data_IF_776252731051
#
_entry.id   IF_776252731051
#
_cell.length_a   1.000
_cell.length_b   1.000
_cell.length_c   1.000
_cell.angle_alpha   90.00
_cell.angle_beta   90.00
_cell.angle_gamma   90.00
#
_symmetry.space_group_name_H-M   'P 1'
#
loop_
_entity.id
_entity.type
_entity.pdbx_description
1 polymer ?
#
# COMPACT_ATOMS: atom_id res chain seq x y z
N UNK A 1 -9.24 2.76 -17.96
CA UNK A 1 -8.32 3.05 -17.49
C UNK A 1 -6.79 2.60 -17.57
N UNK A 2 -5.58 3.26 -18.19
CA UNK A 2 -4.30 2.49 -17.94
C UNK A 2 -3.36 2.39 -17.01
N UNK A 3 -2.54 1.31 -17.38
CA UNK A 3 -1.30 1.35 -16.52
C UNK A 3 -0.47 2.54 -15.38
N UNK A 4 -0.46 3.39 -16.19
CA UNK A 4 0.24 4.62 -15.34
C UNK A 4 -0.80 5.37 -15.13
N UNK A 5 -1.97 5.57 -15.69
CA UNK A 5 -3.15 6.39 -14.27
C UNK A 5 -3.70 5.66 -13.38
N UNK A 6 -3.58 4.40 -13.23
CA UNK A 6 -3.99 3.07 -12.59
C UNK A 6 -3.03 3.28 -11.00
N UNK A 7 -1.66 3.25 -11.38
CA UNK A 7 -0.40 3.09 -10.62
C UNK A 7 -0.35 4.95 -9.92
N UNK A 8 -0.53 5.69 -10.66
CA UNK A 8 -0.20 6.87 -10.48
C UNK A 8 -1.70 7.81 -9.20
N UNK A 9 -2.83 7.02 -9.76
CA UNK A 9 -4.28 6.91 -8.25
C UNK A 9 -3.31 5.98 -7.40
N UNK A 10 -3.09 5.21 -7.62
CA UNK A 10 -2.88 4.42 -6.64
C UNK A 10 -1.74 4.60 -5.50
N UNK A 11 -0.40 5.08 -6.12
CA UNK A 11 0.46 6.22 -4.96
C UNK A 11 -0.35 7.42 -4.09
N UNK A 12 -1.32 8.02 -5.08
CA UNK A 12 -2.01 9.31 -4.45
C UNK A 12 -2.89 8.81 -3.45
N UNK A 13 -3.30 7.03 -4.17
CA UNK A 13 -4.83 6.97 -2.37
C UNK A 13 -3.92 6.45 -1.49
N UNK A 14 -2.69 6.32 -1.62
CA UNK A 14 -1.77 5.40 -0.24
C UNK A 14 -0.71 6.99 0.41
N UNK A 15 -1.20 7.96 -0.16
CA UNK A 15 -0.21 9.10 0.71
C UNK A 15 -0.81 9.41 1.86
N UNK A 16 -1.78 8.79 2.42
CA UNK A 16 -2.30 9.76 3.99
C UNK A 16 -2.52 8.09 4.75
N UNK A 17 -2.35 7.09 4.25
CA UNK A 17 -2.64 5.50 4.92
C UNK A 17 -2.06 5.67 6.02
N UNK A 18 -0.81 6.14 6.12
CA UNK A 18 0.45 5.60 7.33
C UNK A 18 -0.31 6.84 8.39
N UNK A 19 -0.59 7.97 8.17
CA UNK A 19 -1.20 8.82 8.82
C UNK A 19 -2.47 8.59 9.58
N UNK A 20 -3.10 7.53 8.82
CA UNK A 20 -4.69 7.63 9.80
C UNK A 20 -4.44 5.97 10.25
N UNK A 21 -3.63 5.46 9.84
CA UNK A 21 -3.43 4.14 10.89
C UNK A 21 -2.51 4.53 11.99
N UNK A 22 -2.22 5.57 12.06
CA UNK A 22 -1.15 6.16 13.62
C UNK A 22 -2.40 6.86 14.03
N UNK A 23 -3.09 7.83 13.44
CA UNK A 23 -4.13 8.42 14.13
C UNK A 23 -5.01 7.82 15.13
N UNK A 24 -5.57 6.34 14.22
CA UNK A 24 -6.90 5.55 14.13
C UNK A 24 -6.30 4.68 15.45
N UNK A 25 -4.97 4.17 15.72
CA UNK A 25 -4.40 3.63 16.89
C UNK A 25 -4.31 4.67 18.31
N UNK A 26 -3.74 6.07 17.96
CA UNK A 26 -3.88 6.91 18.93
C UNK A 26 -5.40 7.51 20.01
N UNK A 27 -6.56 7.29 18.34
CA UNK A 27 -7.94 7.60 19.10
C UNK A 27 -8.75 5.99 18.88
N UNK A 28 -8.43 5.24 19.56
CA UNK A 28 -9.28 4.00 19.26
C UNK A 28 -10.83 4.68 19.17
N UNK A 29 -11.94 4.31 18.31
CA UNK A 29 -13.15 4.64 18.51
C UNK A 29 -14.12 3.50 18.92
N UNK A 30 -15.21 3.31 19.22
CA UNK A 30 -16.16 2.51 19.16
C UNK A 30 -16.54 1.99 20.51
N UNK A 31 -17.45 1.09 20.80
CA UNK A 31 -18.31 0.56 21.90
C UNK A 31 -17.46 -0.46 22.19
N UNK A 32 -16.39 -0.51 23.52
CA UNK A 32 -16.06 -1.85 23.65
C UNK A 32 -14.16 -1.91 23.37
N UNK A 33 -13.44 -0.85 23.08
CA UNK A 33 -12.24 -0.73 22.90
C UNK A 33 -11.73 -1.69 23.91
N UNK A 34 -10.75 -2.57 23.03
CA UNK A 34 -9.86 -4.03 23.79
C UNK A 34 -9.17 -3.07 24.60
N UNK A 35 -8.45 -3.91 26.00
CA UNK A 35 -7.88 -3.71 26.91
C UNK A 35 -5.96 -3.55 25.71
N UNK A 36 -5.84 -4.36 25.01
CA UNK A 36 -5.26 -4.10 23.88
C UNK A 36 -4.88 -2.65 23.35
N UNK A 37 -5.52 -2.17 22.63
CA UNK A 37 -6.03 -1.12 21.63
C UNK A 37 -5.92 0.34 23.00
N UNK A 38 -5.65 0.39 24.09
CA UNK A 38 -6.20 0.97 25.02
C UNK A 38 -4.68 0.74 25.40
N UNK A 39 -4.03 0.03 25.59
CA UNK A 39 -2.65 -0.31 26.13
C UNK A 39 -1.89 0.67 24.79
N UNK A 40 -1.83 0.12 23.48
CA UNK A 40 -1.31 0.70 22.27
C UNK A 40 -1.61 2.26 22.36
N UNK A 41 -2.49 3.07 22.67
CA UNK A 41 -2.97 3.89 22.13
C UNK A 41 -2.44 5.09 23.60
N UNK A 42 -2.11 4.21 24.88
CA UNK A 42 -1.63 4.85 25.86
C UNK A 42 0.12 5.05 25.66
N UNK A 43 0.81 3.60 25.01
CA UNK A 43 1.94 3.41 24.81
C UNK A 43 2.50 4.90 23.27
N UNK A 44 1.63 4.94 22.72
CA UNK A 44 1.88 5.99 21.55
C UNK A 44 1.72 6.83 21.85
N UNK A 45 0.63 7.80 23.04
CA UNK A 45 0.79 9.06 23.70
C UNK A 45 2.09 9.22 24.50
N UNK A 46 3.07 8.47 25.28
CA UNK A 46 3.81 8.44 25.75
C UNK A 46 5.20 8.42 25.14
N UNK A 47 5.10 8.40 23.69
CA UNK A 47 6.32 8.84 22.93
C UNK A 47 6.41 10.29 22.61
N UNK A 48 7.69 10.84 22.61
CA UNK A 48 8.24 11.97 22.23
C UNK A 48 8.01 12.35 20.86
N UNK A 49 8.71 13.29 20.37
CA UNK A 49 8.36 14.00 18.85
C UNK A 49 9.36 13.13 17.81
N UNK A 50 10.20 12.47 18.39
CA UNK A 50 11.42 11.71 18.24
C UNK A 50 10.97 10.56 17.87
N UNK A 51 10.42 9.62 18.72
CA UNK A 51 9.71 8.45 18.62
C UNK A 51 8.27 8.39 18.38
N UNK A 52 7.71 9.69 17.86
CA UNK A 52 6.73 9.62 17.17
C UNK A 52 7.03 9.62 15.64
N UNK A 53 7.48 9.97 15.61
CA UNK A 53 8.59 10.22 14.02
C UNK A 53 8.99 9.25 13.42
N UNK A 54 9.60 8.36 14.22
CA UNK A 54 9.42 7.08 13.83
C UNK A 54 8.55 5.72 14.14
N UNK A 55 8.09 5.91 14.30
CA UNK A 55 6.48 5.19 14.43
C UNK A 55 5.99 5.32 13.12
N UNK A 56 5.77 6.61 12.54
CA UNK A 56 5.22 6.99 11.59
C UNK A 56 6.14 6.38 10.28
N UNK A 57 7.22 6.89 9.96
CA UNK A 57 8.12 6.45 9.00
C UNK A 57 7.90 4.75 9.29
N UNK A 58 8.25 4.02 9.90
CA UNK A 58 8.10 2.70 10.34
C UNK A 58 6.48 1.93 9.53
N UNK A 59 5.75 2.35 10.19
CA UNK A 59 4.22 2.08 9.40
C UNK A 59 4.65 2.76 7.85
N UNK A 60 4.91 3.81 6.93
CA UNK A 60 4.47 4.09 6.18
C UNK A 60 5.79 2.90 5.45
N UNK A 61 6.87 3.08 6.08
CA UNK A 61 7.63 1.45 5.23
C UNK A 61 6.88 0.35 5.17
N UNK A 62 6.01 -0.13 5.79
CA UNK A 62 5.31 -1.23 6.20
C UNK A 62 4.23 -1.40 4.88
N UNK A 63 3.66 0.05 5.13
CA UNK A 63 2.73 0.20 3.90
C UNK A 63 2.98 0.19 2.70
N UNK A 64 3.97 0.97 2.39
CA UNK A 64 4.83 1.12 0.81
C UNK A 64 5.61 -0.56 1.05
N UNK A 65 5.82 -1.37 1.50
CA UNK A 65 6.74 -3.05 1.01
C UNK A 65 5.16 -3.85 0.72
N UNK A 66 4.27 -3.58 1.78
CA UNK A 66 3.04 -4.43 1.36
C UNK A 66 2.40 -4.12 -0.32
N UNK A 67 2.05 -2.97 -0.24
CA UNK A 67 1.82 -2.78 -1.91
C UNK A 67 2.75 -2.61 -3.15
N UNK A 68 3.87 -2.24 -2.99
CA UNK A 68 5.17 -3.00 -3.82
C UNK A 68 5.64 -4.32 -3.82
N UNK A 69 5.09 -5.10 -3.11
CA UNK A 69 4.82 -6.72 -2.84
C UNK A 69 4.31 -7.08 -3.48
N UNK A 70 2.33 -6.85 -3.31
CA UNK A 70 1.45 -7.17 -4.03
C UNK A 70 1.89 -7.02 -6.08
N UNK A 71 2.32 -5.38 -6.02
CA UNK A 71 3.07 -4.86 -7.33
C UNK A 71 3.89 -5.66 -8.07
N UNK A 72 4.94 -6.74 -7.38
CA UNK A 72 5.91 -7.80 -8.00
C UNK A 72 4.79 -8.69 -8.31
N UNK A 73 3.90 -9.34 -7.37
CA UNK A 73 3.49 -10.54 -7.48
C UNK A 73 2.07 -10.19 -8.72
N UNK A 74 2.08 -9.36 -9.36
CA UNK A 74 1.44 -9.12 -10.16
C UNK A 74 2.00 -8.56 -11.48
N UNK A 75 3.33 -8.29 -11.59
CA UNK A 75 4.38 -8.16 -12.31
C UNK A 75 5.19 -9.22 -13.01
N UNK A 76 5.12 -10.22 -12.08
CA UNK A 76 5.53 -12.02 -12.47
C UNK A 76 7.00 -11.78 -11.79
N UNK A 77 7.62 -11.22 -11.57
CA UNK A 77 9.15 -10.28 -10.62
C UNK A 77 8.91 -11.54 -8.75
N UNK A 78 7.97 -11.53 -8.43
CA UNK A 78 7.52 -12.42 -7.14
C UNK A 78 6.72 -13.36 -7.27
N UNK A 79 7.26 -14.52 -6.96
CA UNK A 79 5.93 -15.84 -6.91
C UNK A 79 5.27 -15.85 -5.83
N UNK A 80 4.21 -16.35 -5.42
CA UNK A 80 3.53 -17.20 -4.53
C UNK A 80 3.22 -18.41 -4.16
N UNK A 81 3.17 -19.12 -5.33
CA UNK A 81 3.34 -20.45 -5.97
C UNK A 81 5.05 -21.06 -5.34
N UNK A 82 4.87 -22.55 -4.68
CA UNK A 82 6.40 -22.82 -4.11
C UNK A 82 7.01 -24.29 -5.23
N UNK A 83 5.83 -24.51 -6.30
CA UNK A 83 6.23 -24.87 -6.94
C UNK A 83 6.91 -24.59 -8.30
N UNK A 84 7.64 -25.85 -9.17
CA UNK A 84 8.57 -24.80 -10.20
C UNK A 84 7.69 -24.72 -11.59
N UNK A 85 6.44 -24.92 -11.55
CA UNK A 85 5.41 -24.30 -12.11
C UNK A 85 4.68 -22.64 -11.85
N UNK A 86 5.05 -21.76 -12.47
CA UNK A 86 4.61 -20.44 -11.86
C UNK A 86 3.19 -20.33 -12.57
N UNK A 87 2.15 -19.87 -12.06
CA UNK A 87 0.95 -18.96 -12.64
C UNK A 87 1.21 -17.68 -12.86
N UNK A 88 0.50 -16.55 -13.85
CA UNK A 88 0.41 -15.63 -13.88
C UNK A 88 -0.93 -15.00 -13.34
N UNK A 89 -0.79 -14.11 -12.74
CA UNK A 89 -1.75 -13.05 -12.18
C UNK A 89 -2.61 -12.13 -13.01
N UNK A 90 -3.69 -12.15 -13.84
CA UNK A 90 -4.22 -10.32 -14.55
C UNK A 90 -4.88 -9.57 -13.61
N UNK A 91 -4.18 -8.49 -13.75
CA UNK A 91 -5.25 -7.15 -13.07
C UNK A 91 -5.99 -6.65 -14.60
N UNK A 92 -7.23 -6.34 -14.30
CA UNK A 92 -7.97 -5.95 -15.34
C UNK A 92 -9.15 -4.60 -15.13
N UNK A 93 -8.98 -3.13 -15.50
CA UNK A 93 -10.02 -2.52 -15.41
C UNK A 93 -11.10 -2.75 -16.30
N UNK A 94 -12.47 -3.06 -15.53
CA UNK A 94 -13.26 -2.93 -16.38
C UNK A 94 -14.30 -1.93 -16.10
N UNK A 95 -14.32 -0.90 -17.57
CA UNK A 95 -14.61 1.03 -17.29
C UNK A 95 -16.52 0.29 -16.50
N UNK A 96 -17.31 1.78 -16.46
CA UNK A 96 -18.80 1.85 -16.89
C UNK A 96 -19.18 1.23 -17.79
N UNK A 97 -18.85 1.37 -19.17
CA UNK A 97 -19.23 0.91 -20.22
C UNK A 97 -18.90 -0.36 -20.56
N UNK A 98 -18.69 -1.09 -19.97
CA UNK A 98 -17.93 -2.48 -20.17
C UNK A 98 -16.60 -2.75 -20.74
N UNK A 99 -16.22 -1.89 -21.26
CA UNK A 99 -14.74 -1.90 -22.11
C UNK A 99 -13.76 -2.17 -20.76
N UNK A 100 -12.80 -3.29 -21.31
CA UNK A 100 -12.11 -4.02 -20.53
C UNK A 100 -10.52 -3.23 -20.73
N UNK A 101 -9.97 -3.21 -20.14
CA UNK A 101 -8.23 -2.83 -20.19
C UNK A 101 -7.27 -3.78 -18.93
N UNK A 102 -6.16 -4.04 -19.91
CA UNK A 102 -5.31 -5.11 -18.65
C UNK A 102 -4.31 -4.20 -18.54
N UNK A 103 -4.22 -4.40 -16.76
CA UNK A 103 -3.68 -2.95 -15.91
C UNK A 103 -2.01 -3.34 -15.73
N UNK A 104 -1.31 -4.81 -15.84
CA UNK A 104 -0.21 -4.94 -15.32
C UNK A 104 -0.61 -5.94 -17.46
N UNK A 105 -0.29 -5.76 -18.04
CA UNK A 105 -0.02 -6.44 -19.62
C UNK A 105 2.15 -6.43 -19.36
N UNK A 106 2.73 -7.79 -19.83
CA UNK A 106 4.21 -8.08 -20.01
C UNK A 106 4.60 -7.42 -20.35
N UNK A 107 3.94 -6.34 -21.18
CA UNK A 107 5.19 -5.43 -22.14
C UNK A 107 4.49 -3.72 -20.87
N UNK A 108 6.14 -2.99 -21.69
CA UNK A 108 6.42 -1.94 -20.82
C UNK A 108 6.87 -1.95 -19.51
N UNK A 109 6.64 -0.43 -19.04
CA UNK A 109 7.26 -0.64 -17.62
C UNK A 109 6.66 -0.92 -16.60
N UNK A 110 7.09 -2.28 -15.31
CA UNK A 110 6.48 -2.86 -14.33
C UNK A 110 5.77 -1.78 -13.16
N UNK A 111 4.68 -2.40 -12.78
CA UNK A 111 3.38 -1.65 -11.78
C UNK A 111 4.50 -1.12 -10.34
N UNK A 112 5.49 -2.33 -10.23
CA UNK A 112 6.00 -1.62 -8.71
C UNK A 112 6.97 -0.68 -8.99
N UNK A 113 8.07 -0.56 -10.58
CA UNK A 113 8.60 0.32 -10.82
C UNK A 113 7.56 1.75 -10.64
N UNK A 114 6.60 1.94 -11.59
CA UNK A 114 5.33 3.30 -11.58
C UNK A 114 4.97 3.78 -10.35
N UNK A 115 4.46 3.03 -9.36
CA UNK A 115 4.06 2.82 -8.05
C UNK A 115 5.38 3.63 -7.45
N UNK A 116 6.74 2.66 -7.78
CA UNK A 116 8.27 3.03 -6.93
C UNK A 116 8.12 4.89 -6.83
N UNK A 117 8.06 5.09 -8.11
CA UNK A 117 8.75 6.29 -8.72
C UNK A 117 7.53 7.03 -7.85
N UNK A 118 6.08 7.02 -8.80
CA UNK A 118 5.44 8.52 -8.22
C UNK A 118 4.74 8.26 -6.84
N UNK A 119 5.18 7.54 -6.10
CA UNK A 119 5.22 7.67 -4.27
C UNK A 119 6.38 8.62 -3.87
N UNK A 120 7.32 8.35 -4.90
CA UNK A 120 9.00 9.61 -4.41
C UNK A 120 8.41 10.85 -4.93
N UNK A 121 7.67 11.09 -5.88
CA UNK A 121 6.93 12.55 -6.37
C UNK A 121 6.05 12.47 -5.75
N UNK A 122 5.05 11.92 -5.00
CA UNK A 122 4.05 12.67 -4.19
C UNK A 122 4.43 12.69 -2.43
N UNK A 123 5.74 12.53 -2.16
CA UNK A 123 6.20 12.54 -0.67
C UNK A 123 7.24 14.15 -1.27
N UNK A 124 6.97 14.51 -2.12
CA UNK A 124 7.81 16.15 -1.69
C UNK A 124 6.72 17.03 -1.84
#
# INVERSE_FOLDING_TARGET
MDKETFAKRLAQSMTHTSESLVAGAQHPTGRGVSAERSALAAWLHGLDDEGRKWVHHLVDEGVHAGVFGLLCVLDHVRFVEDGDQKGSFTLTYTAPTGAQTQINPDKGEMLHDLYNGLRREAQK
#
